data_IF_034634302993
#
_entry.id   IF_034634302993
#
_cell.length_a   1.000
_cell.length_b   1.000
_cell.length_c   1.000
_cell.angle_alpha   90.00
_cell.angle_beta   90.00
_cell.angle_gamma   90.00
#
_symmetry.space_group_name_H-M   'P 1'
#
loop_
_entity.id
_entity.type
_entity.pdbx_description
1 polymer ?
#
# COMPACT_ATOMS: atom_id res chain seq x y z
N UNK A 1 19.48 26.27 -1.96
CA UNK A 1 19.88 25.07 -1.58
C UNK A 1 19.25 24.30 -3.03
N UNK A 2 20.14 23.47 -4.32
CA UNK A 2 19.65 22.69 -5.13
C UNK A 2 19.14 21.94 -4.91
N UNK A 3 17.60 21.61 -5.29
CA UNK A 3 16.77 20.18 -5.28
C UNK A 3 17.26 19.53 -6.25
N UNK A 4 18.37 18.45 -6.01
CA UNK A 4 18.79 17.04 -6.62
C UNK A 4 17.66 16.48 -7.49
N UNK A 5 17.59 16.14 -8.59
CA UNK A 5 16.73 15.40 -9.83
C UNK A 5 16.17 14.67 -8.38
N UNK A 6 14.70 14.01 -9.12
CA UNK A 6 14.36 12.64 -8.66
C UNK A 6 14.95 11.27 -8.95
N UNK A 7 15.29 10.33 -8.30
CA UNK A 7 15.83 9.14 -8.87
C UNK A 7 15.42 8.64 -9.93
N UNK A 8 16.27 8.10 -10.80
CA UNK A 8 15.49 6.58 -11.92
C UNK A 8 15.29 5.36 -10.71
N UNK A 9 13.94 5.42 -10.91
CA UNK A 9 13.15 4.41 -10.16
C UNK A 9 13.44 2.89 -11.16
N UNK A 10 14.06 2.97 -12.54
CA UNK A 10 14.20 1.89 -13.23
C UNK A 10 15.55 0.99 -12.42
N UNK A 11 16.61 2.20 -12.28
CA UNK A 11 18.30 1.73 -11.99
C UNK A 11 18.52 2.35 -10.74
N UNK A 12 17.48 2.38 -9.77
CA UNK A 12 17.85 2.81 -8.34
C UNK A 12 19.30 2.42 -8.10
N UNK A 13 20.63 3.39 -7.76
CA UNK A 13 21.97 3.40 -7.24
C UNK A 13 21.99 2.94 -6.14
N UNK A 14 22.00 4.50 -5.11
CA UNK A 14 21.67 4.25 -4.00
C UNK A 14 20.75 3.63 -2.78
N UNK A 15 20.84 3.44 -1.90
CA UNK A 15 19.99 3.37 -0.64
C UNK A 15 18.96 3.97 -0.60
N UNK A 16 19.44 5.22 -0.81
CA UNK A 16 18.31 6.61 -0.80
C UNK A 16 17.67 6.83 -1.93
N UNK A 17 17.66 6.43 -2.90
CA UNK A 17 16.86 6.49 -3.83
C UNK A 17 16.07 5.16 -4.21
N UNK A 18 16.62 4.30 -3.78
CA UNK A 18 15.55 2.74 -3.64
C UNK A 18 14.59 2.95 -2.56
N UNK A 19 15.05 3.85 -1.34
CA UNK A 19 14.18 4.19 -0.68
C UNK A 19 13.06 5.20 -1.22
N UNK A 20 13.31 6.01 -1.56
CA UNK A 20 12.56 6.75 -2.36
C UNK A 20 11.85 6.16 -3.35
N UNK A 21 12.34 5.32 -4.34
CA UNK A 21 11.88 4.79 -5.52
C UNK A 21 10.53 3.55 -4.40
N UNK A 22 10.72 2.85 -4.03
CA UNK A 22 9.60 1.92 -2.89
C UNK A 22 8.59 2.81 -2.74
N UNK A 23 9.04 4.15 -2.11
CA UNK A 23 8.07 4.86 -1.47
C UNK A 23 6.50 5.06 -2.53
N UNK A 24 7.50 5.85 -3.93
CA UNK A 24 6.67 6.01 -4.98
C UNK A 24 5.79 4.67 -5.22
N UNK A 25 6.29 3.51 -4.99
CA UNK A 25 6.00 2.28 -5.49
C UNK A 25 4.36 1.53 -4.53
N UNK A 26 4.69 2.45 -3.62
CA UNK A 26 3.61 2.21 -2.08
C UNK A 26 2.53 3.31 -2.76
N UNK A 27 2.92 4.21 -3.02
CA UNK A 27 1.98 5.54 -2.94
C UNK A 27 1.08 4.67 -4.63
N UNK A 28 1.86 4.64 -5.39
CA UNK A 28 0.80 4.19 -6.45
C UNK A 28 -0.26 3.09 -6.40
N UNK A 29 -0.02 2.16 -5.47
CA UNK A 29 -0.46 1.07 -5.40
C UNK A 29 -1.91 1.77 -3.96
N UNK A 30 -1.33 2.20 -2.98
CA UNK A 30 -2.42 2.93 -2.31
C UNK A 30 -3.24 3.77 -3.28
N UNK A 31 -2.92 4.82 -4.10
CA UNK A 31 -3.80 5.47 -5.08
C UNK A 31 -4.93 4.29 -5.81
N UNK A 32 -4.40 3.67 -6.31
CA UNK A 32 -5.25 2.21 -6.91
C UNK A 32 -6.06 1.28 -5.68
N UNK A 33 -5.70 1.28 -4.98
CA UNK A 33 -6.60 0.93 -3.46
C UNK A 33 -7.95 1.56 -3.39
N UNK A 34 -7.67 3.13 -3.24
CA UNK A 34 -8.48 4.11 -2.71
C UNK A 34 -9.42 4.14 -4.01
N UNK A 35 -8.80 4.10 -5.37
CA UNK A 35 -9.79 3.78 -6.70
C UNK A 35 -10.54 2.44 -6.51
N UNK A 36 -10.24 1.57 -6.23
CA UNK A 36 -10.86 0.44 -6.42
C UNK A 36 -12.03 0.05 -4.91
N UNK A 37 -11.56 1.23 -3.70
CA UNK A 37 -12.36 1.16 -2.61
C UNK A 37 -13.89 1.82 -3.11
N UNK A 38 -13.47 3.02 -3.85
CA UNK A 38 -14.60 4.10 -4.62
C UNK A 38 -15.39 3.44 -5.40
N UNK A 39 -15.23 2.36 -6.29
CA UNK A 39 -15.80 1.96 -7.36
C UNK A 39 -16.84 0.53 -6.28
N UNK A 40 -16.22 -0.10 -5.49
CA UNK A 40 -17.35 -0.74 -4.93
C UNK A 40 -17.71 -0.24 -3.44
N UNK A 41 -17.84 0.86 -3.05
CA UNK A 41 -18.47 1.84 -2.44
C UNK A 41 -19.53 2.70 -3.09
N UNK A 42 -19.47 2.88 -4.24
CA UNK A 42 -20.36 3.49 -5.31
C UNK A 42 -21.48 2.11 -5.84
N UNK A 43 -20.96 1.23 -5.65
CA UNK A 43 -22.25 -0.10 -5.98
C UNK A 43 -22.96 -0.51 -4.49
N UNK A 44 -22.08 -0.60 -3.45
CA UNK A 44 -22.67 -0.91 -2.09
C UNK A 44 -23.77 -0.11 -1.72
N UNK A 45 -24.57 -0.66 -1.34
CA UNK A 45 -25.42 0.32 -0.53
C UNK A 45 -25.61 -0.06 1.07
N UNK A 46 -26.35 0.78 1.93
CA UNK A 46 -26.41 0.77 3.22
C UNK A 46 -25.55 -0.17 4.04
N UNK A 47 -25.98 -1.00 4.85
CA UNK A 47 -25.60 -1.75 5.42
C UNK A 47 -24.61 -2.85 5.22
N UNK A 48 -23.90 -3.26 3.52
CA UNK A 48 -23.50 -3.57 2.78
C UNK A 48 -22.31 -2.85 2.61
N UNK A 49 -21.96 -1.57 2.75
CA UNK A 49 -21.44 -0.68 2.13
C UNK A 49 -20.58 -0.30 3.65
N UNK A 50 -21.27 -0.34 4.72
CA UNK A 50 -20.97 -0.07 6.34
C UNK A 50 -19.98 -1.40 6.47
N UNK A 51 -20.60 -2.57 6.52
CA UNK A 51 -19.56 -3.71 6.85
C UNK A 51 -18.29 -3.98 5.63
N UNK A 52 -18.34 -3.70 4.53
CA UNK A 52 -16.87 -3.29 3.79
C UNK A 52 -15.88 -2.33 4.11
N UNK A 53 -16.47 -1.18 4.61
CA UNK A 53 -15.60 -0.20 4.64
C UNK A 53 -14.57 -1.04 6.28
N UNK A 54 -15.93 -1.23 7.32
CA UNK A 54 -15.21 -1.80 8.73
C UNK A 54 -14.56 -3.05 8.16
N UNK A 55 -14.52 -4.04 7.52
CA UNK A 55 -13.80 -4.91 6.88
C UNK A 55 -11.97 -4.10 6.21
N UNK A 56 -12.28 -2.84 5.49
CA UNK A 56 -11.33 -2.53 5.03
C UNK A 56 -10.49 -1.50 6.04
N UNK A 57 -11.04 -1.41 7.52
CA UNK A 57 -9.86 -0.48 8.51
C UNK A 57 -9.40 -1.05 9.59
N UNK A 58 -10.04 -2.65 9.18
CA UNK A 58 -9.70 -3.82 9.82
C UNK A 58 -8.39 -4.20 9.01
N UNK A 59 -8.47 -4.80 7.80
CA UNK A 59 -7.12 -4.39 7.09
C UNK A 59 -6.29 -3.98 7.13
N UNK A 60 -6.58 -2.62 7.04
CA UNK A 60 -5.55 -1.29 6.78
C UNK A 60 -4.39 -1.96 8.42
N UNK A 61 -4.94 -2.10 9.59
CA UNK A 61 -4.12 -2.45 11.00
C UNK A 61 -3.87 -3.57 10.71
N UNK A 62 -4.21 -4.83 10.21
CA UNK A 62 -3.51 -6.15 10.21
C UNK A 62 -2.54 -5.33 8.98
N UNK A 63 -2.66 -4.85 7.81
CA UNK A 63 -1.20 -4.83 7.13
C UNK A 63 0.12 -3.98 7.90
N UNK A 64 -0.48 -2.96 8.24
CA UNK A 64 0.70 -2.23 9.29
C UNK A 64 1.62 -2.92 10.42
N UNK A 65 0.55 -4.04 11.13
CA UNK A 65 1.50 -5.13 11.70
C UNK A 65 1.93 -5.71 11.24
N UNK A 66 0.75 -6.85 10.42
CA UNK A 66 2.11 -7.35 9.88
C UNK A 66 3.35 -7.31 8.51
N UNK A 67 3.42 -5.86 8.32
CA UNK A 67 4.89 -5.55 7.81
C UNK A 67 5.66 -5.34 9.03
N UNK A 68 5.29 -4.45 10.13
CA UNK A 68 5.44 -4.72 11.55
C UNK A 68 6.66 -5.39 11.96
N UNK A 69 5.55 -6.63 11.83
CA UNK A 69 6.18 -8.16 11.91
C UNK A 69 7.05 -9.02 11.55
N UNK A 70 7.52 -8.61 9.90
CA UNK A 70 7.94 -9.15 9.05
C UNK A 70 9.16 -8.56 9.11
N UNK A 71 9.55 -6.77 9.14
CA UNK A 71 10.84 -6.04 9.09
C UNK A 71 11.31 -5.77 10.78
N UNK A 72 10.20 -6.01 11.57
CA UNK A 72 10.48 -4.85 13.15
C UNK A 72 10.90 -3.63 13.22
N UNK A 73 10.95 -3.11 14.36
CA UNK A 73 10.74 -1.51 14.39
C UNK A 73 11.93 -0.80 13.80
N UNK A 74 11.96 0.21 13.15
CA UNK A 74 12.34 1.12 12.21
C UNK A 74 13.69 1.55 13.17
N UNK A 75 13.99 1.96 14.53
CA UNK A 75 14.35 1.96 15.81
C UNK A 75 15.72 0.96 15.68
N UNK A 76 15.52 -0.40 15.38
CA UNK A 76 16.17 -1.47 15.78
C UNK A 76 17.02 -1.77 14.13
N UNK A 77 16.85 -1.30 13.02
CA UNK A 77 17.12 -1.57 11.46
C UNK A 77 18.13 -0.26 11.30
N UNK A 78 18.49 -0.81 9.85
CA UNK A 78 20.18 0.18 9.05
C UNK A 78 18.52 0.66 8.36
N UNK A 79 19.26 1.46 7.66
CA UNK A 79 18.99 2.48 6.35
C UNK A 79 18.26 1.88 5.17
N UNK A 80 17.93 0.62 4.90
CA UNK A 80 17.36 -0.39 4.26
C UNK A 80 16.10 -0.71 4.78
N UNK A 81 15.70 -0.30 6.14
CA UNK A 81 14.27 -0.47 6.68
C UNK A 81 12.71 0.35 5.81
N UNK A 82 13.18 1.54 5.17
CA UNK A 82 12.13 1.97 4.82
C UNK A 82 11.88 1.57 2.87
N UNK A 83 12.84 0.79 2.70
CA UNK A 83 12.33 -0.27 1.38
C UNK A 83 12.02 -1.47 1.94
N UNK A 84 12.12 -1.91 2.84
CA UNK A 84 11.86 -3.09 2.84
C UNK A 84 9.93 -2.83 3.47
N UNK A 85 9.81 -1.95 4.26
CA UNK A 85 8.91 -1.62 5.01
C UNK A 85 7.82 -0.86 3.51
N UNK A 86 8.22 0.13 2.35
CA UNK A 86 7.67 0.22 1.75
C UNK A 86 7.66 -1.47 0.33
N UNK A 87 7.89 -2.09 0.27
CA UNK A 87 7.60 -3.16 -0.29
C UNK A 87 6.73 -4.11 0.40
N UNK A 88 7.05 -4.18 1.79
CA UNK A 88 5.40 -4.90 2.09
C UNK A 88 4.31 -4.22 1.97
N UNK A 89 4.13 -2.98 2.49
CA UNK A 89 2.94 -2.24 2.21
C UNK A 89 2.75 -2.64 0.56
N UNK A 90 3.66 -2.04 -0.39
CA UNK A 90 2.78 -2.26 -1.86
C UNK A 90 2.25 -3.59 -1.96
N UNK A 91 3.04 -4.89 -1.66
CA UNK A 91 2.48 -6.20 -1.97
C UNK A 91 1.19 -6.34 -1.41
N UNK A 92 0.85 -6.33 0.10
CA UNK A 92 0.06 -6.39 0.60
C UNK A 92 -1.33 -5.17 0.20
N UNK A 93 -1.13 -3.84 -0.50
CA UNK A 93 -1.78 -3.24 -1.24
C UNK A 93 -2.74 -3.83 -2.56
N UNK A 94 -1.28 -3.69 -2.88
CA UNK A 94 -1.75 -4.84 -4.58
C UNK A 94 -2.64 -5.74 -4.57
N UNK A 95 -2.21 -6.80 -3.02
CA UNK A 95 -3.42 -7.74 -2.92
C UNK A 95 -4.51 -7.65 -2.40
N UNK A 96 -4.86 -6.45 -1.51
CA UNK A 96 -6.15 -6.14 -1.35
C UNK A 96 -6.76 -5.36 -2.81
N UNK A 97 -6.36 -4.82 -3.18
CA UNK A 97 -6.84 -4.05 -4.55
C UNK A 97 -7.60 -5.04 -5.40
N UNK A 98 -6.85 -5.98 -5.93
CA UNK A 98 -7.56 -7.37 -6.38
C UNK A 98 -8.51 -7.94 -5.65
N UNK A 99 -8.61 -7.91 -4.09
CA UNK A 99 -9.48 -8.50 -3.48
C UNK A 99 -10.90 -7.51 -4.20
N UNK A 100 -11.09 -5.89 -3.65
CA UNK A 100 -11.85 -5.19 -4.07
C UNK A 100 -12.26 -5.45 -5.00
N UNK A 101 -11.66 -5.14 -6.38
CA UNK A 101 -12.11 -5.46 -7.99
C UNK A 101 -13.19 -6.77 -7.85
N UNK A 102 -12.03 -8.04 -6.97
CA UNK A 102 -13.46 -9.63 -7.37
C UNK A 102 -14.51 -9.12 -6.50
N UNK A 103 -14.66 -8.56 -5.55
CA UNK A 103 -15.88 -8.35 -5.30
C UNK A 103 -17.12 -7.44 -5.81
N UNK A 104 -16.61 -6.52 -6.53
CA UNK A 104 -17.31 -5.90 -7.60
C UNK A 104 -17.46 -7.25 -8.57
N UNK A 105 -17.04 -7.48 -8.79
CA UNK A 105 -17.62 -8.65 -10.10
C UNK A 105 -18.33 -9.71 -9.72
N UNK A 106 -17.95 -9.91 -8.29
CA UNK A 106 -18.73 -11.25 -7.69
C UNK A 106 -20.28 -10.74 -7.99
N UNK A 107 -20.44 -9.66 -7.61
CA UNK A 107 -21.81 -9.27 -7.22
C UNK A 107 -22.73 -8.21 -8.56
N UNK A 108 -22.26 -8.85 -9.28
CA UNK A 108 -22.65 -8.92 -10.40
C UNK A 108 -23.18 -9.61 -11.54
#
# INVERSE_FOLDING_TARGET
MAISPPPDCKEPITQSDMNICSYRDYLRADIALNEAWQVLASEASGDTKSRHLDAQRKWLAYRDAQCLAENGPRSESGTIWPLLQNTCLTSLTEARTKQLRDHVEIEH
#
